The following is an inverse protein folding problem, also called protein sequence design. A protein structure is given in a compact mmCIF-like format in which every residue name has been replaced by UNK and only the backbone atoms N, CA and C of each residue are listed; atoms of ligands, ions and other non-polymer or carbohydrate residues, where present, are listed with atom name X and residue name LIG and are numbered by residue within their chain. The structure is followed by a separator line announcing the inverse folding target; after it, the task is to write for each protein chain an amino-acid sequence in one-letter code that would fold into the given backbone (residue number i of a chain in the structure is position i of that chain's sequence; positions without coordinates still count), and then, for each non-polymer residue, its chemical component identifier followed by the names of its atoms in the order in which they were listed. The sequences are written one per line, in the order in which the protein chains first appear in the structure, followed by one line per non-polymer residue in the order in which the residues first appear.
data_IF_696483945283
#
_entry.id   IF_696483945283
#
_cell.length_a   1.000
_cell.length_b   1.000
_cell.length_c   1.000
_cell.angle_alpha   90.00
_cell.angle_beta   90.00
_cell.angle_gamma   90.00
#
_symmetry.space_group_name_H-M   'P 1'
#
loop_
_entity.id
_entity.type
_entity.pdbx_description
1 polymer ?
#
# COMPACT_ATOMS: atom_id res chain seq x y z
N UNK A 1 4.76 33.21 -48.64
CA UNK A 1 5.30 32.39 -47.67
C UNK A 1 6.38 33.09 -46.88
N UNK A 2 7.23 33.49 -47.12
CA UNK A 2 7.45 34.43 -46.02
C UNK A 2 7.37 34.87 -44.67
N UNK A 3 6.33 35.74 -45.52
CA UNK A 3 5.40 36.69 -44.45
C UNK A 3 4.86 35.72 -43.59
N UNK A 4 4.80 34.22 -43.63
CA UNK A 4 3.67 33.08 -42.83
C UNK A 4 4.41 32.78 -41.81
N UNK A 5 5.66 32.50 -41.85
CA UNK A 5 6.62 31.88 -41.17
C UNK A 5 7.12 33.07 -40.15
N UNK A 6 7.47 34.18 -40.79
CA UNK A 6 7.31 35.54 -39.73
C UNK A 6 6.30 35.72 -38.92
N UNK A 7 5.26 35.53 -38.97
CA UNK A 7 4.00 35.29 -38.45
C UNK A 7 4.29 34.58 -37.77
N UNK A 8 4.02 33.28 -37.97
CA UNK A 8 4.33 32.17 -36.91
C UNK A 8 5.09 32.24 -35.33
N UNK A 9 6.44 32.28 -36.34
CA UNK A 9 7.58 33.16 -35.18
C UNK A 9 7.13 33.98 -34.12
N UNK A 10 6.58 34.93 -34.40
CA UNK A 10 6.19 36.14 -33.92
C UNK A 10 4.77 35.42 -32.84
N UNK A 11 4.35 34.42 -32.98
CA UNK A 11 3.53 33.64 -32.09
C UNK A 11 4.36 33.56 -30.54
N UNK A 12 3.93 33.89 -29.35
CA UNK A 12 4.52 33.48 -28.23
C UNK A 12 4.78 32.20 -27.81
N UNK A 13 5.55 31.77 -27.71
CA UNK A 13 5.98 30.39 -27.65
C UNK A 13 6.64 29.47 -28.56
N UNK A 14 6.51 30.18 -29.82
CA UNK A 14 6.83 29.46 -30.83
C UNK A 14 8.28 29.79 -31.50
N UNK A 15 9.16 27.90 -31.31
CA UNK A 15 10.66 28.20 -31.42
C UNK A 15 10.79 27.30 -32.92
N UNK A 16 12.11 27.91 -33.63
CA UNK A 16 12.55 26.65 -34.64
C UNK A 16 12.78 25.22 -33.97
N UNK A 17 12.74 23.96 -34.64
CA UNK A 17 13.05 23.27 -33.99
C UNK A 17 14.62 22.58 -33.72
N UNK A 18 15.36 22.32 -32.81
CA UNK A 18 17.07 22.09 -33.65
C UNK A 18 17.06 20.97 -33.80
N UNK A 19 18.12 20.79 -35.00
CA UNK A 19 18.09 19.42 -35.45
C UNK A 19 19.12 18.22 -34.25
N UNK A 20 19.21 18.75 -33.34
CA UNK A 20 19.66 17.99 -32.07
C UNK A 20 18.44 17.62 -31.41
N UNK A 21 17.27 17.70 -31.13
CA UNK A 21 15.81 17.80 -30.55
C UNK A 21 15.20 16.44 -31.30
N UNK A 22 14.58 15.84 -30.37
CA UNK A 22 13.69 14.53 -30.71
C UNK A 22 12.40 15.04 -30.77
N UNK A 23 12.13 15.02 -32.12
CA UNK A 23 10.29 16.01 -32.36
C UNK A 23 9.57 14.64 -31.42
N UNK A 24 9.85 13.37 -31.09
CA UNK A 24 8.73 12.35 -30.36
C UNK A 24 8.68 12.95 -29.09
N UNK A 25 10.06 13.05 -28.42
CA UNK A 25 9.96 13.70 -26.83
C UNK A 25 9.07 14.94 -26.68
N UNK A 26 9.46 15.62 -28.01
CA UNK A 26 9.10 17.20 -27.32
C UNK A 26 7.42 16.89 -27.76
N UNK A 27 6.47 16.48 -28.66
CA UNK A 27 5.57 15.76 -28.84
C UNK A 27 4.69 15.14 -27.58
N UNK A 28 5.26 14.11 -27.02
CA UNK A 28 4.67 13.66 -25.58
C UNK A 28 4.95 14.16 -24.37
N UNK A 29 5.78 15.63 -24.80
CA UNK A 29 5.64 16.80 -23.62
C UNK A 29 4.78 17.65 -23.61
N UNK A 30 3.86 17.70 -24.68
CA UNK A 30 2.69 18.32 -24.60
C UNK A 30 2.97 19.49 -25.97
N UNK A 31 4.34 19.54 -26.40
CA UNK A 31 4.08 20.76 -27.71
C UNK A 31 3.77 20.42 -29.30
N UNK A 32 3.63 20.98 -29.75
CA UNK A 32 2.77 20.81 -31.15
C UNK A 32 3.96 21.26 -32.25
N UNK A 33 4.30 20.47 -33.13
CA UNK A 33 5.01 20.68 -34.30
C UNK A 33 4.28 21.05 -35.39
N UNK A 34 4.73 21.73 -36.02
CA UNK A 34 4.31 22.08 -37.08
C UNK A 34 5.49 22.32 -38.26
N UNK A 35 5.19 21.84 -39.63
CA UNK A 35 5.81 21.29 -40.68
C UNK A 35 5.73 22.31 -41.35
N UNK A 36 6.80 23.19 -41.71
CA UNK A 36 6.72 24.41 -43.27
C UNK A 36 7.66 23.55 -44.35
N UNK A 37 7.46 23.49 -45.17
CA UNK A 37 8.33 22.87 -46.20
C UNK A 37 9.61 22.34 -45.40
N UNK A 38 10.45 22.40 -45.32
CA UNK A 38 11.45 22.03 -45.36
C UNK A 38 12.16 22.32 -43.00
N UNK A 39 10.98 22.83 -42.51
CA UNK A 39 11.20 23.66 -41.10
C UNK A 39 10.67 22.96 -40.12
N UNK A 40 10.74 22.94 -38.89
CA UNK A 40 9.89 22.28 -38.21
C UNK A 40 9.63 23.07 -37.05
N UNK A 41 8.50 24.04 -36.98
CA UNK A 41 8.74 24.60 -35.56
C UNK A 41 7.94 24.06 -34.70
N UNK A 42 8.25 24.03 -33.45
CA UNK A 42 7.62 23.76 -31.85
C UNK A 42 7.10 24.96 -31.28
N UNK A 43 5.96 24.61 -30.56
CA UNK A 43 5.21 24.87 -29.61
C UNK A 43 4.72 24.61 -28.60
N UNK A 44 4.91 24.75 -27.04
CA UNK A 44 4.17 24.69 -26.41
C UNK A 44 2.86 24.46 -25.71
N UNK A 45 2.11 23.97 -26.39
CA UNK A 45 0.61 24.09 -25.67
C UNK A 45 0.08 22.95 -24.83
N UNK A 46 0.76 22.98 -23.70
CA UNK A 46 0.24 22.41 -22.46
C UNK A 46 -0.78 23.54 -21.70
N UNK A 47 -1.82 22.76 -21.84
CA UNK A 47 -2.71 23.25 -21.03
C UNK A 47 -2.78 22.42 -19.45
N UNK A 48 -2.44 22.58 -18.59
CA UNK A 48 -2.14 22.37 -17.59
C UNK A 48 -3.81 22.56 -17.02
N UNK A 49 -4.34 22.19 -17.14
CA UNK A 49 -5.92 21.30 -16.26
C UNK A 49 -6.21 21.15 -14.67
N UNK A 50 -5.61 22.69 -13.99
CA UNK A 50 -4.85 22.41 -12.80
C UNK A 50 -6.02 22.86 -12.06
N UNK A 51 -7.13 22.00 -11.76
CA UNK A 51 -8.04 22.49 -11.08
C UNK A 51 -7.68 21.33 -9.65
N UNK A 52 -7.19 21.81 -8.63
CA UNK A 52 -6.48 21.26 -7.44
C UNK A 52 -5.89 19.50 -7.51
N UNK A 53 -5.16 19.38 -7.84
CA UNK A 53 -4.55 18.67 -7.60
C UNK A 53 -4.50 18.06 -6.25
N UNK A 54 -5.03 16.82 -5.26
CA UNK A 54 -5.10 16.61 -4.65
C UNK A 54 -3.66 16.59 -3.80
N UNK A 55 -3.39 16.56 -2.41
CA UNK A 55 -2.08 16.18 -1.47
C UNK A 55 -2.35 14.33 -1.26
N UNK A 56 -1.44 13.63 -1.17
CA UNK A 56 -1.59 12.39 -0.64
C UNK A 56 -2.17 12.42 0.89
N UNK A 57 -3.09 11.53 1.10
CA UNK A 57 -3.49 11.03 2.78
C UNK A 57 -3.20 9.84 3.32
N UNK A 58 -2.84 8.86 2.83
CA UNK A 58 -2.94 7.99 2.79
C UNK A 58 -1.01 7.31 2.76
N UNK A 59 -0.57 7.83 2.00
CA UNK A 59 0.32 7.59 1.39
C UNK A 59 1.40 8.77 1.88
N UNK A 60 1.57 9.12 3.37
CA UNK A 60 2.41 10.44 3.21
C UNK A 60 3.59 10.59 3.29
N UNK A 61 4.47 11.45 2.49
CA UNK A 61 6.07 11.00 2.42
C UNK A 61 6.59 11.82 3.30
N UNK A 62 7.95 11.70 3.64
CA UNK A 62 8.88 12.73 4.49
C UNK A 62 9.89 13.48 3.69
N UNK A 63 10.11 13.01 2.53
CA UNK A 63 10.58 13.42 1.32
C UNK A 63 10.24 12.78 0.23
N UNK A 64 9.57 13.59 -0.94
CA UNK A 64 9.29 13.58 -2.08
C UNK A 64 7.97 14.07 -2.61
N UNK A 65 7.79 13.77 -3.50
CA UNK A 65 6.22 14.38 -4.33
C UNK A 65 5.05 13.84 -2.97
N UNK A 66 4.35 14.71 -2.70
CA UNK A 66 3.15 15.02 -2.03
C UNK A 66 1.76 14.97 -2.81
N UNK A 67 2.11 15.19 -4.34
CA UNK A 67 1.02 15.03 -5.22
C UNK A 67 0.09 13.90 -5.40
N UNK A 68 -1.19 13.34 -4.86
CA UNK A 68 -1.66 12.49 -5.24
C UNK A 68 -2.84 12.05 -6.61
N UNK A 69 -3.37 11.16 -6.74
CA UNK A 69 -4.30 10.91 -8.13
C UNK A 69 -5.67 12.07 -7.59
N UNK A 70 -6.38 12.35 -8.70
CA UNK A 70 -7.64 12.59 -8.13
C UNK A 70 -8.62 12.01 -8.33
N UNK A 71 -9.97 12.22 -8.28
CA UNK A 71 -11.11 11.20 -8.55
C UNK A 71 -11.69 11.35 -10.18
N UNK A 72 -10.83 12.31 -10.74
CA UNK A 72 -11.05 12.55 -12.11
C UNK A 72 -10.07 11.65 -13.43
N UNK A 73 -10.42 10.55 -14.17
CA UNK A 73 -9.47 10.21 -15.18
C UNK A 73 -8.70 10.68 -15.74
N UNK A 74 -9.69 12.03 -16.38
CA UNK A 74 -8.34 12.28 -17.62
C UNK A 74 -7.24 13.38 -16.85
N UNK A 75 -7.51 13.92 -15.39
CA UNK A 75 -6.55 14.43 -14.71
C UNK A 75 -5.54 13.60 -14.38
N UNK A 76 -5.77 11.82 -13.82
CA UNK A 76 -4.86 11.39 -13.50
C UNK A 76 -3.76 10.75 -14.78
N UNK A 77 -4.42 10.64 -15.67
CA UNK A 77 -3.60 9.97 -17.39
C UNK A 77 -2.64 11.58 -17.80
N UNK A 78 -2.94 12.94 -17.35
CA UNK A 78 -2.22 13.93 -17.42
C UNK A 78 -0.86 13.82 -16.70
N UNK A 79 -1.06 14.07 -15.16
CA UNK A 79 -0.45 13.40 -14.18
C UNK A 79 0.57 12.34 -14.33
N UNK A 80 -0.05 11.16 -14.71
CA UNK A 80 1.07 10.15 -15.13
C UNK A 80 1.72 10.37 -16.59
N UNK A 81 1.51 10.90 -17.27
CA UNK A 81 1.91 11.51 -18.81
C UNK A 81 3.05 12.44 -18.31
N UNK A 82 2.63 13.20 -17.21
CA UNK A 82 3.69 13.95 -16.70
C UNK A 82 4.95 13.85 -15.83
N UNK A 83 4.87 12.51 -15.36
CA UNK A 83 5.80 11.66 -14.84
C UNK A 83 7.03 10.33 -15.48
N UNK A 84 6.00 9.77 -16.57
CA UNK A 84 6.28 9.20 -16.95
C UNK A 84 6.32 8.91 -18.85
N UNK A 85 7.75 10.02 -19.27
CA UNK A 85 7.56 10.49 -20.49
C UNK A 85 8.04 9.22 -21.55
N UNK A 86 7.04 8.48 -21.37
CA UNK A 86 7.64 7.21 -22.24
C UNK A 86 6.65 7.04 -23.77
N UNK A 87 7.47 6.99 -24.93
CA UNK A 87 6.27 6.29 -26.49
C UNK A 87 5.87 5.63 -26.37
N UNK A 88 6.34 4.86 -25.39
CA UNK A 88 6.35 3.31 -25.20
C UNK A 88 4.74 2.95 -24.11
N UNK A 89 4.20 3.91 -23.45
CA UNK A 89 3.24 3.99 -22.67
C UNK A 89 2.13 3.91 -23.49
N UNK A 90 1.46 2.76 -23.10
CA UNK A 90 -0.03 2.54 -23.91
C UNK A 90 -0.90 2.90 -22.33
N UNK A 91 -2.20 3.51 -23.11
CA UNK A 91 -3.65 2.89 -22.16
C UNK A 91 -4.39 2.82 -22.89
N UNK A 92 -5.30 1.73 -22.16
CA UNK A 92 -6.47 1.44 -22.60
C UNK A 92 -7.79 1.82 -22.11
N UNK A 93 -8.44 2.00 -22.52
CA UNK A 93 -10.17 1.99 -21.98
C UNK A 93 -10.87 1.10 -22.02
N UNK A 94 -11.02 0.42 -20.54
CA UNK A 94 -12.32 -0.83 -21.12
C UNK A 94 -13.04 -0.08 -19.83
N UNK A 95 -14.01 -1.25 -20.09
CA UNK A 95 -15.42 -1.39 -18.65
C UNK A 95 -15.71 -2.31 -17.94
N UNK A 96 -16.16 -1.95 -16.94
CA UNK A 96 -16.54 -3.32 -15.56
C UNK A 96 -17.68 -2.43 -14.76
N UNK A 97 -18.31 -3.67 -15.13
CA UNK A 97 -19.94 -3.72 -14.34
C UNK A 97 -21.15 -3.93 -15.36
N UNK A 98 -21.82 -4.75 -15.11
CA UNK A 98 -22.89 -4.96 -16.09
C UNK A 98 -23.85 -3.71 -15.91
N UNK A 99 -24.07 -2.96 -14.96
CA UNK A 99 -25.05 -2.08 -14.47
C UNK A 99 -24.14 -0.64 -14.63
N UNK A 100 -23.23 -0.50 -14.17
CA UNK A 100 -22.36 0.59 -13.44
C UNK A 100 -21.57 1.15 -14.94
N UNK A 101 -20.85 -0.25 -15.66
CA UNK A 101 -20.39 0.16 -16.98
C UNK A 101 -19.27 1.15 -16.64
N UNK A 102 -18.11 1.22 -15.38
CA UNK A 102 -17.05 2.26 -14.79
C UNK A 102 -16.48 2.07 -15.67
N UNK A 103 -15.75 3.34 -16.20
CA UNK A 103 -14.61 3.34 -17.18
C UNK A 103 -13.26 3.06 -16.15
N UNK A 104 -12.40 2.51 -17.02
CA UNK A 104 -11.02 1.90 -16.60
C UNK A 104 -10.01 2.40 -17.68
N UNK A 105 -9.07 2.45 -17.31
CA UNK A 105 -7.82 2.57 -17.95
C UNK A 105 -6.64 1.74 -17.31
N UNK A 106 -6.38 0.81 -18.31
CA UNK A 106 -5.53 0.00 -18.36
C UNK A 106 -4.18 0.19 -18.68
N UNK A 107 -2.96 0.83 -17.85
CA UNK A 107 -1.66 1.82 -18.16
C UNK A 107 -0.59 0.42 -17.99
N UNK A 108 0.25 0.33 -19.33
CA UNK A 108 1.58 -0.19 -19.22
C UNK A 108 2.47 0.24 -20.40
N UNK A 109 3.32 -0.32 -20.05
CA UNK A 109 4.97 0.10 -21.25
C UNK A 109 4.92 -0.89 -21.77
N UNK A 110 4.93 -1.00 -23.38
CA UNK A 110 4.96 -1.64 -24.28
C UNK A 110 6.10 -2.68 -24.13
N UNK A 111 7.38 -2.09 -24.11
CA UNK A 111 8.38 -2.50 -24.05
C UNK A 111 9.26 -3.59 -23.06
N UNK A 112 8.20 -3.34 -21.50
CA UNK A 112 9.07 -3.34 -20.50
C UNK A 112 7.92 -4.40 -19.48
N UNK A 113 6.44 -4.41 -20.01
CA UNK A 113 5.30 -5.09 -19.87
C UNK A 113 5.37 -6.36 -20.03
N UNK A 114 5.26 -7.40 -19.31
CA UNK A 114 5.18 -9.41 -19.55
C UNK A 114 3.89 -9.16 -20.06
N UNK A 115 3.70 -9.80 -21.19
CA UNK A 115 2.44 -10.36 -22.26
C UNK A 115 1.59 -11.04 -21.33
N UNK A 116 2.34 -12.02 -20.54
CA UNK A 116 1.48 -13.09 -20.36
C UNK A 116 0.51 -12.56 -18.80
N UNK A 117 1.60 -11.89 -18.45
CA UNK A 117 0.42 -11.31 -17.27
C UNK A 117 -0.44 -10.27 -17.76
N UNK A 118 -0.15 -9.53 -18.79
CA UNK A 118 -1.14 -8.22 -19.07
C UNK A 118 -2.39 -9.42 -19.70
N UNK A 119 -2.40 -10.43 -20.46
CA UNK A 119 -3.38 -11.47 -20.74
C UNK A 119 -4.21 -12.13 -20.00
N UNK A 120 -3.29 -12.19 -19.11
CA UNK A 120 -3.58 -13.13 -17.69
C UNK A 120 -5.30 -11.98 -17.01
N UNK A 121 -4.42 -11.00 -16.65
CA UNK A 121 -5.23 -9.66 -16.38
C UNK A 121 -6.50 -9.65 -17.09
N UNK A 122 -6.31 -9.69 -18.34
CA UNK A 122 -7.57 -8.90 -18.93
C UNK A 122 -8.57 -9.82 -19.44
N UNK A 123 -7.53 -11.13 -19.39
CA UNK A 123 -9.16 -12.58 -19.25
C UNK A 123 -9.62 -12.15 -17.81
N UNK A 124 -9.39 -11.98 -17.03
CA UNK A 124 -9.79 -12.03 -15.37
C UNK A 124 -10.50 -10.78 -15.54
N UNK A 125 -10.16 -9.46 -15.88
CA UNK A 125 -11.24 -8.59 -15.98
C UNK A 125 -12.42 -8.83 -16.71
N UNK A 126 -12.36 -9.43 -18.12
CA UNK A 126 -13.76 -10.05 -18.81
C UNK A 126 -14.17 -11.28 -17.98
N UNK A 127 -13.78 -11.71 -17.68
CA UNK A 127 -14.01 -12.95 -16.20
C UNK A 127 -15.44 -12.22 -15.33
N UNK A 128 -14.99 -10.85 -14.97
CA UNK A 128 -16.05 -10.34 -13.64
C UNK A 128 -17.49 -10.39 -13.99
N UNK A 129 -18.54 -11.26 -13.72
CA UNK A 129 -19.53 -10.96 -13.83
C UNK A 129 -20.53 -10.10 -12.76
N UNK A 130 -20.38 -9.27 -12.49
CA UNK A 130 -21.01 -8.15 -11.19
C UNK A 130 -21.87 -7.19 -11.51
N UNK A 131 -22.89 -6.84 -11.24
CA UNK A 131 -23.21 -5.65 -11.73
C UNK A 131 -23.18 -4.70 -11.30
N UNK A 132 -22.52 -4.55 -10.09
CA UNK A 132 -21.86 -2.67 -9.96
C UNK A 132 -20.10 -3.38 -9.06
N UNK A 133 -19.44 -2.44 -9.85
CA UNK A 133 -18.08 -2.21 -9.09
C UNK A 133 -17.94 -0.39 -9.52
N UNK A 134 -17.64 0.05 -7.67
CA UNK A 134 -17.20 1.24 -7.44
C UNK A 134 -15.95 1.35 -6.60
N UNK A 135 -15.56 0.73 -6.44
CA UNK A 135 -13.92 1.40 -5.79
C UNK A 135 -12.75 0.25 -6.23
N UNK A 136 -11.74 0.56 -5.87
CA UNK A 136 -10.60 -0.24 -6.56
C UNK A 136 -10.56 -1.44 -5.30
N UNK A 137 -10.53 -1.25 -4.29
CA UNK A 137 -10.56 -2.40 -2.96
C UNK A 137 -11.87 -3.51 -3.96
N UNK A 138 -12.48 -3.09 -4.59
CA UNK A 138 -13.59 -4.08 -5.04
C UNK A 138 -12.79 -4.87 -6.28
N UNK A 139 -12.96 -3.71 -6.96
CA UNK A 139 -11.64 -4.46 -8.24
C UNK A 139 -10.69 -5.30 -8.04
N UNK A 140 -9.56 -4.97 -6.95
CA UNK A 140 -8.48 -5.78 -6.61
C UNK A 140 -9.02 -7.17 -6.36
N UNK A 141 -10.19 -7.05 -5.27
CA UNK A 141 -10.68 -8.53 -4.97
C UNK A 141 -10.89 -9.68 -6.00
N UNK A 142 -11.83 -8.66 -6.75
CA UNK A 142 -12.52 -9.73 -8.27
C UNK A 142 -11.59 -10.22 -9.12
N UNK A 143 -10.38 -9.09 -9.69
CA UNK A 143 -8.97 -9.80 -10.32
C UNK A 143 -8.31 -10.88 -9.32
N UNK A 144 -8.11 -10.53 -8.04
CA UNK A 144 -7.45 -11.74 -7.08
C UNK A 144 -7.93 -13.26 -7.41
N UNK A 145 -9.43 -13.33 -7.74
CA UNK A 145 -10.41 -14.42 -8.06
C UNK A 145 -11.18 -14.64 -6.59
N UNK A 146 -11.43 -15.98 -6.94
CA UNK A 146 -12.67 -16.68 -5.68
C UNK A 146 -12.33 -17.11 -4.50
N UNK A 147 -11.28 -17.66 -4.97
CA UNK A 147 -10.19 -18.37 -3.69
C UNK A 147 -10.26 -16.89 -2.47
N UNK A 148 -10.46 -16.97 -1.42
CA UNK A 148 -10.15 -16.63 0.07
C UNK A 148 -8.71 -16.21 -0.25
N UNK A 149 -7.81 -15.45 -0.58
CA UNK A 149 -6.78 -15.02 -0.77
C UNK A 149 -6.80 -14.12 0.44
N UNK A 150 -5.68 -14.89 1.65
CA UNK A 150 -5.29 -13.84 3.27
C UNK A 150 -4.34 -12.70 2.85
N UNK A 151 -3.69 -12.86 1.71
CA UNK A 151 -2.27 -11.98 1.39
C UNK A 151 -2.85 -11.26 0.24
N UNK A 152 -3.09 -10.02 0.18
CA UNK A 152 -3.01 -9.19 -1.31
C UNK A 152 -2.14 -9.34 -2.44
N UNK A 153 -2.79 -9.80 -3.38
CA UNK A 153 -1.74 -9.97 -4.80
C UNK A 153 -1.37 -8.59 -5.59
N UNK A 154 -2.97 -7.32 -5.11
CA UNK A 154 -2.03 -6.24 -5.94
C UNK A 154 -1.97 -4.88 -4.64
N UNK A 155 -1.15 -4.30 -5.22
CA UNK A 155 -1.08 -3.01 -4.30
C UNK A 155 -1.66 -1.73 -4.87
N UNK A 156 -2.82 -1.08 -4.33
CA UNK A 156 -3.40 0.10 -4.08
C UNK A 156 -1.86 1.47 -3.49
N UNK A 157 -2.08 2.14 -4.65
CA UNK A 157 -2.09 3.21 -3.72
C UNK A 157 -2.60 4.95 -4.92
N UNK A 158 -2.01 5.62 -3.98
CA UNK A 158 -2.74 7.07 -4.34
C UNK A 158 -1.41 7.74 -4.76
N UNK A 159 -0.54 7.35 -4.83
CA UNK A 159 0.72 7.70 -5.67
C UNK A 159 1.29 7.85 -7.09
N UNK A 160 1.57 8.74 -8.08
CA UNK A 160 1.39 8.99 -9.39
C UNK A 160 3.06 8.60 -9.65
N UNK A 161 3.70 9.36 -8.92
CA UNK A 161 5.78 8.47 -8.57
C UNK A 161 5.46 6.84 -8.24
N UNK A 162 4.49 6.48 -7.39
CA UNK A 162 5.13 4.85 -7.22
C UNK A 162 4.74 4.29 -8.65
N UNK A 163 3.65 4.57 -9.22
CA UNK A 163 2.97 4.35 -10.47
C UNK A 163 4.34 4.33 -11.48
N UNK A 164 4.42 5.72 -11.90
CA UNK A 164 6.04 5.81 -12.99
C UNK A 164 6.76 4.73 -11.90
N UNK A 165 7.11 4.62 -11.36
CA UNK A 165 8.12 3.70 -11.01
C UNK A 165 7.70 2.14 -11.26
N UNK A 166 6.65 1.76 -10.83
CA UNK A 166 5.93 0.25 -11.48
C UNK A 166 5.87 0.25 -12.88
N UNK A 167 5.35 1.17 -13.42
CA UNK A 167 5.45 1.08 -14.82
C UNK A 167 6.80 0.64 -15.39
N UNK A 168 7.98 1.56 -15.15
CA UNK A 168 9.45 1.25 -15.58
C UNK A 168 9.86 -0.17 -14.74
N UNK A 169 9.59 -0.69 -14.59
CA UNK A 169 9.25 -2.40 -13.59
C UNK A 169 8.86 -3.38 -14.61
N UNK A 170 7.93 -3.18 -15.35
CA UNK A 170 6.77 -3.84 -16.63
C UNK A 170 5.68 -3.86 -15.97
N UNK A 171 5.20 -3.45 -14.72
CA UNK A 171 3.61 -3.95 -13.95
C UNK A 171 2.87 -3.11 -14.43
N UNK A 172 1.86 -3.39 -14.92
CA UNK A 172 0.25 -3.15 -15.27
C UNK A 172 -0.42 -2.25 -13.90
N UNK A 173 -0.99 -1.17 -14.42
CA UNK A 173 -1.57 -0.23 -13.69
C UNK A 173 -3.03 0.18 -14.13
N UNK A 174 -3.93 -0.12 -12.96
CA UNK A 174 -5.54 0.18 -13.48
C UNK A 174 -5.38 1.52 -12.54
N UNK A 175 -5.97 2.69 -13.44
CA UNK A 175 -6.86 3.71 -12.97
C UNK A 175 -8.35 3.42 -13.01
N UNK A 176 -9.24 4.19 -12.56
CA UNK A 176 -10.84 3.34 -12.41
C UNK A 176 -11.16 5.14 -12.20
N UNK A 177 -11.95 5.74 -13.12
CA UNK A 177 -13.32 7.14 -12.74
C UNK A 177 -13.61 6.80 -11.10
N UNK A 178 -13.74 8.01 -10.75
CA UNK A 178 -14.20 8.32 -9.51
C UNK A 178 -13.43 7.77 -8.50
N UNK A 179 -12.27 7.44 -8.33
CA UNK A 179 -11.47 6.74 -7.46
C UNK A 179 -9.96 7.47 -7.44
N UNK A 180 -9.82 7.83 -6.24
CA UNK A 180 -8.12 8.67 -6.23
C UNK A 180 -6.85 7.36 -6.07
N UNK A 181 -7.37 6.23 -6.40
CA UNK A 181 -6.91 5.03 -6.15
C UNK A 181 -6.65 4.43 -7.47
N UNK A 182 -4.75 3.99 -7.43
CA UNK A 182 -4.62 3.44 -8.97
C UNK A 182 -4.37 1.98 -8.26
N UNK A 183 -4.39 0.86 -8.79
CA UNK A 183 -4.31 -0.51 -9.10
C UNK A 183 -2.45 -0.93 -9.69
N UNK A 184 -1.45 -1.71 -8.67
CA UNK A 184 -0.98 -2.16 -9.42
C UNK A 184 -0.12 -3.56 -9.18
N UNK A 185 -0.32 -3.87 -10.43
CA UNK A 185 -0.49 -5.75 -10.80
C UNK A 185 0.71 -5.73 -11.54
N UNK A 186 1.41 -7.35 -11.56
CA UNK A 186 0.90 -8.41 -10.32
C UNK A 186 2.31 -7.43 -9.24
N UNK A 187 1.84 -7.62 -7.95
CA UNK A 187 2.31 -7.04 -6.62
C UNK A 187 3.18 -8.40 -5.77
N UNK A 188 4.42 -8.25 -5.16
CA UNK A 188 4.99 -9.46 -4.86
C UNK A 188 5.17 -9.13 -3.22
N UNK A 189 5.41 -9.70 -2.32
CA UNK A 189 5.55 -9.22 -0.53
C UNK A 189 6.30 -8.33 -0.55
N UNK A 190 7.63 -8.28 -0.94
CA UNK A 190 7.73 -7.03 -0.92
C UNK A 190 7.64 -5.31 -1.60
N UNK A 191 6.94 -5.93 -2.47
CA UNK A 191 5.97 -4.03 -2.79
C UNK A 191 5.55 -3.46 -1.89
N UNK A 192 4.84 -4.50 -0.93
CA UNK A 192 3.95 -3.73 0.39
C UNK A 192 4.81 -3.64 1.29
N UNK A 193 6.28 -3.99 1.31
CA UNK A 193 7.21 -3.43 2.50
C UNK A 193 7.87 -2.43 2.33
N UNK A 194 7.64 -2.11 1.31
CA UNK A 194 8.68 -0.69 0.72
C UNK A 194 8.15 0.57 0.35
N UNK A 195 8.47 1.69 0.77
CA UNK A 195 7.85 2.82 1.06
C UNK A 195 8.62 3.22 -0.37
N UNK A 196 8.11 4.66 -1.00
CA UNK A 196 8.62 5.69 -2.26
C UNK A 196 9.83 6.12 -1.34
N UNK A 197 9.57 6.54 -0.05
CA UNK A 197 10.48 7.37 0.80
C UNK A 197 11.98 6.18 0.52
N UNK A 198 11.89 5.54 0.78
CA UNK A 198 12.84 4.47 0.50
C UNK A 198 14.05 4.60 -1.12
N UNK A 199 13.51 5.10 -2.20
CA UNK A 199 14.10 5.66 -2.84
C UNK A 199 14.29 6.89 -3.17
N UNK A 200 14.11 7.64 -2.12
CA UNK A 200 14.76 9.64 -1.88
C UNK A 200 16.00 9.36 -0.61
N UNK A 201 15.87 8.30 0.06
CA UNK A 201 16.67 8.38 1.09
C UNK A 201 18.43 7.69 0.86
N UNK A 202 19.40 7.85 0.97
CA UNK A 202 20.51 7.27 0.79
C UNK A 202 20.18 5.75 1.51
N UNK A 203 21.25 4.65 0.13
CA UNK A 203 21.11 3.96 0.55
C UNK A 203 20.82 3.14 1.63
N UNK A 204 22.32 3.14 2.23
CA UNK A 204 22.20 2.77 3.49
C UNK A 204 20.80 3.01 5.09
N UNK A 205 20.42 3.69 5.10
CA UNK A 205 19.13 4.55 6.02
C UNK A 205 18.23 3.72 4.96
N UNK A 206 18.20 3.56 3.96
CA UNK A 206 16.58 2.68 3.26
C UNK A 206 16.94 1.18 3.95
N UNK A 207 18.17 0.35 3.44
CA UNK A 207 17.96 -0.62 3.81
C UNK A 207 17.74 -1.18 5.25
N UNK A 208 18.72 0.20 6.20
CA UNK A 208 18.03 -0.07 7.93
C UNK A 208 16.42 0.42 8.15
N UNK A 209 15.74 0.94 7.66
CA UNK A 209 14.48 1.36 7.49
C UNK A 209 13.78 0.02 7.21
N UNK A 210 13.73 -0.68 6.23
CA UNK A 210 13.36 -1.76 5.48
C UNK A 210 13.50 -2.90 6.22
N UNK A 211 14.66 -3.21 7.15
CA UNK A 211 15.05 -4.05 7.75
C UNK A 211 14.17 -4.02 9.40
N UNK A 212 14.05 -3.17 9.86
CA UNK A 212 13.11 -2.52 10.42
C UNK A 212 11.14 -2.78 10.56
N UNK A 213 11.07 -2.98 9.47
CA UNK A 213 9.55 -3.12 8.60
C UNK A 213 9.73 -4.11 8.66
N UNK A 214 10.84 -5.02 8.73
CA UNK A 214 10.59 -6.69 8.49
C UNK A 214 10.78 -7.30 10.32
N UNK A 215 11.31 -6.48 10.66
CA UNK A 215 11.71 -6.88 12.68
C UNK A 215 10.11 -6.39 13.26
N UNK A 216 9.76 -5.27 12.54
CA UNK A 216 8.17 -5.13 12.84
C UNK A 216 7.40 -5.99 12.49
N UNK A 217 7.21 -6.05 11.52
CA UNK A 217 6.23 -7.12 10.53
C UNK A 217 6.67 -8.87 11.75
N UNK A 218 7.95 -9.50 12.37
CA UNK A 218 8.26 -10.49 12.65
C UNK A 218 7.65 -10.35 14.44
N UNK A 219 7.54 -9.18 14.94
CA UNK A 219 7.18 -8.64 16.07
C UNK A 219 5.52 -8.89 16.21
N UNK A 220 5.03 -8.28 14.91
CA UNK A 220 3.54 -7.71 14.87
C UNK A 220 3.11 -9.31 14.79
N UNK A 221 3.33 -10.09 14.07
CA UNK A 221 3.06 -11.60 13.64
C UNK A 221 3.29 -12.62 14.80
N UNK A 222 4.74 -12.97 15.19
CA UNK A 222 4.94 -13.95 16.11
C UNK A 222 5.22 -13.77 17.70
N UNK A 223 5.32 -12.59 17.98
CA UNK A 223 5.55 -12.04 19.41
C UNK A 223 4.31 -12.60 20.29
N UNK A 224 3.16 -12.46 20.39
CA UNK A 224 1.72 -13.15 21.12
C UNK A 224 1.80 -14.53 21.18
N UNK A 225 1.68 -15.29 19.94
CA UNK A 225 2.18 -16.66 19.83
C UNK A 225 2.79 -17.47 20.32
N UNK A 226 4.42 -16.60 19.86
CA UNK A 226 6.12 -17.10 21.04
C UNK A 226 5.58 -17.21 22.85
N UNK A 227 5.05 -16.17 22.65
CA UNK A 227 5.04 -15.52 24.72
C UNK A 227 3.65 -17.12 25.12
N UNK A 228 2.91 -17.01 24.27
CA UNK A 228 1.48 -18.08 24.97
C UNK A 228 2.70 -19.55 24.86
N UNK A 229 3.10 -19.58 23.77
CA UNK A 229 3.73 -21.36 23.25
C UNK A 229 4.96 -21.26 24.05
N UNK A 230 5.51 -20.22 24.54
CA UNK A 230 6.45 -20.65 25.70
C UNK A 230 5.97 -20.58 27.19
N UNK A 231 5.22 -19.72 27.61
CA UNK A 231 4.65 -19.56 28.83
C UNK A 231 4.05 -20.74 29.27
N UNK A 232 2.92 -21.10 28.41
CA UNK A 232 2.07 -22.22 28.34
C UNK A 232 2.29 -23.75 28.35
N UNK A 233 3.53 -23.58 27.31
CA UNK A 233 4.23 -25.31 26.99
C UNK A 233 5.64 -25.61 27.29
N UNK A 234 6.58 -24.02 27.24
CA UNK A 234 8.03 -24.13 27.00
C UNK A 234 8.82 -23.55 28.28
N UNK A 235 8.01 -23.35 29.70
CA UNK A 235 8.46 -22.32 30.51
C UNK A 235 10.23 -22.65 30.97
N UNK A 236 10.43 -23.76 30.73
CA UNK A 236 12.01 -24.43 30.52
C UNK A 236 13.04 -23.28 29.74
N UNK A 237 12.59 -22.81 28.50
CA UNK A 237 13.17 -21.88 27.82
C UNK A 237 13.72 -20.39 27.80
N UNK A 238 13.01 -19.62 29.24
CA UNK A 238 13.10 -18.70 29.83
C UNK A 238 14.20 -19.11 30.81
N UNK A 239 15.43 -18.03 30.88
CA UNK A 239 16.07 -18.22 32.04
C UNK A 239 15.45 -18.15 33.69
N UNK A 240 15.57 -19.00 34.22
CA UNK A 240 15.31 -19.10 35.80
C UNK A 240 14.81 -17.74 36.31
N UNK A 241 15.35 -16.66 36.30
CA UNK A 241 15.51 -15.31 36.89
C UNK A 241 14.12 -14.49 36.20
N UNK A 242 14.26 -14.90 34.32
CA UNK A 242 12.85 -14.34 33.67
C UNK A 242 11.87 -15.34 34.15
N UNK A 243 11.69 -16.35 34.12
CA UNK A 243 10.39 -17.44 34.21
C UNK A 243 9.85 -16.71 35.71
N UNK A 244 10.44 -16.69 36.84
CA UNK A 244 10.08 -16.84 38.10
C UNK A 244 9.68 -15.18 37.91
N UNK A 245 10.05 -13.98 37.08
CA UNK A 245 9.65 -12.52 36.90
C UNK A 245 8.24 -12.85 36.48
N UNK A 246 8.11 -13.34 35.56
CA UNK A 246 6.75 -13.88 34.43
C UNK A 246 5.70 -14.70 35.30
N UNK A 247 6.08 -15.35 36.18
CA UNK A 247 5.17 -16.21 36.93
C UNK A 247 4.74 -15.45 37.99
N UNK A 248 5.57 -14.62 38.69
CA UNK A 248 5.25 -13.41 39.36
C UNK A 248 4.55 -12.34 39.20
N UNK A 249 4.58 -11.67 37.97
CA UNK A 249 3.80 -10.81 37.16
C UNK A 249 2.33 -11.43 36.74
N UNK A 250 2.08 -12.40 36.96
CA UNK A 250 1.03 -12.97 36.36
C UNK A 250 0.52 -13.56 37.69
N UNK A 251 0.89 -13.97 39.02
CA UNK A 251 0.56 -14.73 40.64
C UNK A 251 -1.18 -13.74 40.47
N UNK A 252 -1.50 -12.18 39.62
CA UNK A 252 -2.76 -11.94 40.49
C UNK A 252 -4.03 -12.55 39.19
N UNK A 253 -3.55 -12.85 38.17
CA UNK A 253 -4.16 -12.88 36.83
C UNK A 253 -4.89 -14.43 36.82
N UNK A 254 -6.20 -14.35 36.96
CA UNK A 254 -7.12 -15.82 37.29
C UNK A 254 -7.17 -16.85 35.87
N UNK A 255 -6.61 -16.18 34.83
CA UNK A 255 -6.75 -16.75 33.43
C UNK A 255 -5.36 -17.06 32.69
N UNK A 256 -5.61 -18.34 32.28
CA UNK A 256 -4.04 -18.81 31.23
C UNK A 256 -3.77 -17.73 30.50
N UNK A 257 -2.39 -17.95 29.50
CA UNK A 257 -1.77 -16.87 29.24
C UNK A 257 -2.38 -16.42 27.96
N UNK A 258 -2.88 -17.66 27.10
CA UNK A 258 -3.60 -17.25 25.60
C UNK A 258 -4.96 -16.61 25.54
N UNK A 259 -5.88 -16.52 26.84
CA UNK A 259 -6.81 -15.50 27.42
C UNK A 259 -6.61 -14.03 27.41
N UNK A 260 -5.72 -14.42 28.39
CA UNK A 260 -4.96 -12.88 28.44
C UNK A 260 -4.20 -12.09 27.78
N UNK A 261 -4.00 -12.82 26.19
CA UNK A 261 -3.24 -12.56 25.17
C UNK A 261 -4.16 -11.77 24.22
N UNK A 262 -5.48 -13.06 24.29
CA UNK A 262 -6.59 -12.81 23.10
C UNK A 262 -7.24 -11.62 23.57
N UNK A 263 -7.76 -11.23 25.07
CA UNK A 263 -8.75 -10.04 25.37
C UNK A 263 -8.19 -9.18 25.15
N UNK A 264 -6.21 -8.43 25.38
CA UNK A 264 -5.67 -7.50 25.21
C UNK A 264 -5.58 -7.12 23.93
N UNK A 265 -5.48 -7.97 22.92
CA UNK A 265 -5.50 -7.96 21.50
C UNK A 265 -6.54 -7.44 21.28
N UNK A 266 -7.65 -7.84 21.01
CA UNK A 266 -8.96 -7.87 20.97
C UNK A 266 -9.44 -5.96 21.39
N UNK A 267 -8.95 -6.01 22.61
CA UNK A 267 -9.24 -4.31 22.80
C UNK A 267 -8.20 -3.38 22.05
N UNK A 268 -7.39 -3.92 21.78
CA UNK A 268 -6.28 -3.31 21.22
C UNK A 268 -6.85 -3.09 19.30
N UNK A 269 -7.54 -3.91 18.96
CA UNK A 269 -7.82 -4.06 18.01
C UNK A 269 -9.32 -3.21 17.51
N UNK A 270 -10.23 -3.58 18.87
CA UNK A 270 -11.69 -2.43 18.87
C UNK A 270 -10.78 -0.62 19.24
N UNK A 271 -9.86 -0.59 19.76
CA UNK A 271 -9.44 0.54 19.99
C UNK A 271 -9.28 1.50 18.07
N UNK A 272 -8.28 0.51 17.81
CA UNK A 272 -7.57 0.95 16.35
C UNK A 272 -9.33 1.24 15.61
N UNK A 273 -10.04 -0.09 15.57
CA UNK A 273 -11.03 0.31 14.63
C UNK A 273 -12.19 1.61 14.99
N UNK A 274 -12.11 2.10 16.63
CA UNK A 274 -13.21 2.72 17.11
C UNK A 274 -11.61 4.34 16.58
N UNK A 275 -11.04 4.49 16.06
CA UNK A 275 -9.62 5.83 16.08
C UNK A 275 -10.18 6.08 14.56
N UNK A 276 -10.25 4.82 13.82
CA UNK A 276 -10.79 5.25 12.55
C UNK A 276 -11.60 5.63 11.77
N UNK A 277 -13.05 5.47 12.95
CA UNK A 277 -14.31 6.27 12.98
C UNK A 277 -14.34 7.85 13.28
N UNK A 278 -13.64 7.93 14.21
CA UNK A 278 -13.63 9.20 14.79
C UNK A 278 -13.12 10.25 13.74
N UNK A 279 -13.60 11.57 14.07
CA UNK A 279 -12.86 12.97 13.53
C UNK A 279 -11.08 12.75 13.81
N UNK A 280 -10.58 13.33 12.35
CA UNK A 280 -9.22 13.12 12.61
C UNK A 280 -8.61 14.10 13.22
N UNK A 281 -9.08 14.85 13.91
CA UNK A 281 -8.56 16.18 15.17
C UNK A 281 -8.46 14.91 16.66
N UNK A 282 -9.62 14.37 16.95
CA UNK A 282 -10.06 13.74 18.18
C UNK A 282 -9.33 12.34 18.17
N UNK A 283 -9.66 11.61 16.83
CA UNK A 283 -9.11 9.98 17.16
C UNK A 283 -7.58 9.68 17.78
N UNK A 284 -6.17 10.44 17.32
CA UNK A 284 -5.34 9.86 18.28
C UNK A 284 -5.14 10.17 19.35
N UNK A 285 -5.73 11.25 19.93
CA UNK A 285 -6.06 11.83 21.43
C UNK A 285 -6.60 10.91 22.11
N UNK A 286 -8.18 10.20 21.70
CA UNK A 286 -8.84 9.45 22.37
C UNK A 286 -8.32 8.09 22.42
N UNK A 287 -7.33 7.24 21.79
CA UNK A 287 -6.79 6.53 21.43
C UNK A 287 -5.69 6.20 22.33
N UNK A 288 -4.73 7.19 22.32
CA UNK A 288 -3.64 7.46 22.98
C UNK A 288 -4.11 7.18 24.66
N UNK A 289 -5.14 8.49 24.77
CA UNK A 289 -5.70 8.07 26.33
C UNK A 289 -6.78 6.81 26.47
N UNK A 290 -7.38 6.27 25.84
CA UNK A 290 -8.30 4.90 25.85
C UNK A 290 -6.88 3.64 26.16
N UNK A 291 -6.29 3.72 24.88
CA UNK A 291 -4.88 2.80 25.64
C UNK A 291 -4.08 3.01 27.04
N UNK A 292 -4.19 4.20 27.14
CA UNK A 292 -3.20 3.74 28.46
C UNK A 292 -3.87 4.24 29.52
N UNK A 293 -5.35 4.39 29.57
CA UNK A 293 -6.53 3.82 31.07
C UNK A 293 -6.88 2.62 30.66
N UNK A 294 -6.98 1.81 29.70
CA UNK A 294 -7.50 0.62 29.46
C UNK A 294 -6.33 -0.40 29.84
N UNK A 295 -4.79 -0.08 29.47
CA UNK A 295 -3.75 -0.65 30.50
C UNK A 295 -3.86 -0.75 31.98
N UNK A 296 -3.81 0.55 32.31
CA UNK A 296 -3.80 0.62 33.55
C UNK A 296 -4.63 0.50 34.23
N UNK A 297 -6.03 0.06 33.84
CA UNK A 297 -7.39 -0.37 34.51
C UNK A 297 -7.37 -1.95 34.40
N UNK A 298 -6.50 -2.83 33.81
CA UNK A 298 -6.85 -3.84 33.35
C UNK A 298 -5.52 -4.36 34.12
N UNK A 299 -4.43 -4.07 34.06
CA UNK A 299 -3.37 -4.19 35.36
C UNK A 299 -3.78 -4.16 36.93
N UNK A 300 -4.02 -3.31 37.39
CA UNK A 300 -5.10 -2.43 38.54
C UNK A 300 -6.10 -3.59 38.64
N UNK A 301 -6.69 -4.22 38.29
CA UNK A 301 -8.12 -5.08 38.24
C UNK A 301 -7.56 -6.49 38.30
N UNK A 302 -6.17 -6.78 38.21
CA UNK A 302 -5.61 -7.95 38.04
C UNK A 302 -6.09 -8.97 36.42
N UNK A 303 -6.44 -8.13 35.76
CA UNK A 303 -7.49 -8.88 34.68
C UNK A 303 -5.70 -9.27 33.57
N UNK A 304 -5.02 -8.72 33.64
CA UNK A 304 -3.85 -9.01 32.60
C UNK A 304 -2.18 -8.37 33.65
N UNK A 305 -1.10 -8.94 33.06
CA UNK A 305 0.22 -9.15 33.52
C UNK A 305 0.75 -8.10 33.15
N UNK A 306 1.57 -7.16 34.04
CA UNK A 306 2.55 -5.94 33.49
C UNK A 306 3.47 -6.80 32.06
N UNK A 307 3.91 -7.26 32.02
CA UNK A 307 4.35 -8.32 30.96
C UNK A 307 3.46 -7.79 29.69
N UNK A 308 2.46 -8.47 29.79
CA UNK A 308 1.22 -8.66 28.80
C UNK A 308 1.28 -7.49 28.63
N UNK A 309 0.89 -6.47 28.71
CA UNK A 309 1.07 -5.10 28.24
C UNK A 309 2.33 -4.55 27.10
N UNK A 310 3.20 -4.52 27.94
CA UNK A 310 4.75 -4.37 27.03
C UNK A 310 4.38 -5.40 25.53
N UNK A 311 4.28 -6.55 25.92
CA UNK A 311 3.91 -7.20 24.77
C UNK A 311 3.11 -6.96 23.80
N UNK A 312 1.77 -6.19 23.92
CA UNK A 312 0.76 -5.87 23.29
C UNK A 312 1.12 -4.44 23.12
N UNK A 313 1.84 -3.63 23.60
CA UNK A 313 2.20 -2.64 22.86
C UNK A 313 3.44 -2.30 22.09
N UNK A 314 4.38 -3.33 22.14
CA UNK A 314 5.41 -3.70 20.90
C UNK A 314 4.69 -3.75 19.72
N UNK A 315 3.84 -5.23 19.88
CA UNK A 315 2.34 -5.48 18.62
C UNK A 315 2.08 -4.25 18.07
N UNK A 316 1.49 -3.68 18.89
CA UNK A 316 0.59 -2.05 18.70
C UNK A 316 1.92 -1.60 17.79
N UNK A 317 2.42 -1.24 18.26
CA UNK A 317 3.64 -0.26 17.85
C UNK A 317 4.32 -0.84 15.98
N UNK A 318 4.54 -2.14 16.18
CA UNK A 318 4.85 -3.24 15.13
C UNK A 318 3.81 -2.87 14.19
N UNK A 319 2.87 -2.93 14.21
CA UNK A 319 1.66 -3.02 13.61
C UNK A 319 1.46 -1.54 12.53
N UNK A 320 2.01 -0.40 13.05
CA UNK A 320 2.57 0.97 12.27
C UNK A 320 3.43 1.07 11.54
N UNK A 321 4.19 -0.12 11.62
CA UNK A 321 5.44 0.08 10.97
C UNK A 321 5.76 -0.38 9.24
N UNK A 322 3.88 -1.30 8.86
CA UNK A 322 3.91 -1.93 7.85
C UNK A 322 3.16 -0.66 6.90
N UNK A 323 3.83 -0.41 5.73
CA UNK A 323 3.57 1.27 4.95
C UNK A 323 2.12 0.88 4.42
N UNK A 324 1.97 -0.31 3.60
CA UNK A 324 0.78 -0.56 2.68
C UNK A 324 -0.88 -1.41 4.07
N UNK A 325 -1.55 -0.73 3.62
CA UNK A 325 -2.53 -1.07 4.43
C UNK A 325 -3.03 -1.98 4.24
N UNK A 326 -2.90 -2.74 3.42
CA UNK A 326 -4.08 -4.45 3.18
C UNK A 326 -2.80 -5.54 3.62
N UNK A 327 -1.59 -4.83 3.39
CA UNK A 327 -0.86 -6.42 4.61
C UNK A 327 -1.12 -5.99 5.51
N UNK A 328 -1.28 -4.99 6.24
CA UNK A 328 -1.03 -4.44 7.56
C UNK A 328 -2.57 -5.44 8.06
N UNK A 329 -3.72 -5.08 7.54
CA UNK A 329 -4.48 -6.25 7.73
C UNK A 329 -4.81 -7.48 7.41
N UNK A 330 -3.93 -8.11 6.54
CA UNK A 330 -3.76 -9.81 6.52
C UNK A 330 -3.24 -9.69 7.33
N UNK A 331 -1.65 -9.47 7.63
CA UNK A 331 -1.11 -9.89 8.83
C UNK A 331 -1.54 -10.10 10.98
N UNK A 332 -2.52 -8.75 10.22
CA UNK A 332 -3.55 -8.85 11.68
C UNK A 332 -4.46 -10.32 11.42
N UNK A 333 -5.16 -10.48 10.78
CA UNK A 333 -5.65 -11.95 10.71
C UNK A 333 -4.98 -13.21 11.10
N UNK A 334 -3.52 -13.20 10.33
CA UNK A 334 -3.01 -14.20 10.71
C UNK A 334 -2.28 -14.28 11.80
N UNK A 335 -1.78 -12.94 12.48
CA UNK A 335 -1.66 -13.16 14.10
C UNK A 335 -2.89 -14.04 15.13
N UNK A 336 -3.65 -13.50 14.58
CA UNK A 336 -4.75 -14.46 15.53
C UNK A 336 -4.64 -16.13 15.37
N UNK A 337 -4.71 -16.78 13.57
CA UNK A 337 -4.50 -17.86 13.26
C UNK A 337 -3.23 -18.29 14.16
N UNK A 338 -2.08 -17.41 14.23
CA UNK A 338 -0.82 -18.24 15.29
C UNK A 338 -0.89 -18.32 16.68
N UNK A 339 -1.40 -17.03 16.90
CA UNK A 339 -2.03 -17.57 18.22
C UNK A 339 -2.96 -18.38 18.68
N UNK A 340 -3.67 -19.15 17.68
CA UNK A 340 -4.70 -20.20 17.95
C UNK A 340 -4.26 -21.41 18.08
N UNK A 341 -3.26 -21.46 16.95
CA UNK A 341 -1.82 -22.86 16.82
C UNK A 341 -1.49 -22.72 18.16
N UNK A 342 -0.87 -21.78 18.64
CA UNK A 342 -0.16 -21.80 19.89
C UNK A 342 -0.57 -22.69 21.07
N UNK A 343 -1.51 -22.05 21.07
CA UNK A 343 -2.75 -22.16 21.94
C UNK A 343 -2.96 -23.37 22.29
N UNK A 344 -2.85 -24.51 21.01
CA UNK A 344 -3.19 -25.72 20.92
C UNK A 344 -2.00 -26.54 20.83
N UNK A 345 -1.03 -26.20 20.28
CA UNK A 345 0.16 -27.10 20.04
C UNK A 345 1.80 -26.38 20.48
N UNK A 346 1.77 -25.37 21.30
CA UNK A 346 2.70 -24.36 21.88
C UNK A 346 2.77 -24.33 20.33
N UNK A 347 4.63 -24.09 20.41
CA UNK A 347 5.88 -23.80 19.50
C UNK A 347 5.65 -24.25 18.53
N UNK A 348 5.66 -25.49 18.38
CA UNK A 348 5.39 -26.33 17.57
C UNK A 348 3.91 -26.04 16.69
N UNK A 349 3.01 -25.16 17.10
CA UNK A 349 2.28 -25.07 16.21
C UNK A 349 2.27 -23.63 15.25
N UNK A 350 2.94 -22.39 16.11
CA UNK A 350 3.73 -21.77 15.75
C UNK A 350 4.38 -21.61 14.22
N UNK A 351 5.03 -22.60 14.59
CA UNK A 351 5.78 -23.09 13.45
C UNK A 351 5.37 -23.26 12.40
N UNK A 352 4.29 -24.58 12.10
CA UNK A 352 3.16 -25.26 11.23
C UNK A 352 2.65 -23.97 10.72
N UNK A 353 1.90 -23.28 11.98
CA UNK A 353 1.05 -21.92 11.16
C UNK A 353 1.38 -20.88 9.97
N UNK A 354 2.96 -20.55 10.63
CA UNK A 354 3.86 -20.00 10.04
C UNK A 354 4.22 -20.21 8.46
N UNK A 355 4.18 -21.68 8.02
CA UNK A 355 4.91 -22.39 7.51
C UNK A 355 3.08 -22.14 6.43
N UNK A 356 1.89 -22.48 6.86
CA UNK A 356 0.70 -23.33 6.20
C UNK A 356 0.19 -21.40 5.98
N UNK A 357 0.69 -20.79 6.52
CA UNK A 357 0.59 -19.04 5.92
C UNK A 357 0.85 -18.70 4.99
N UNK A 358 1.93 -19.44 4.31
CA UNK A 358 2.44 -18.91 3.39
C UNK A 358 1.79 -20.25 2.07
N UNK A 359 1.29 -20.83 1.96
CA UNK A 359 0.56 -21.79 1.26
C UNK A 359 -1.17 -21.42 1.21
N UNK A 360 -1.39 -20.55 1.24
CA UNK A 360 -2.77 -19.91 1.94
C UNK A 360 -3.08 -18.56 0.81
#
# INVERSE_FOLDING_TARGET
MKSYKDYLLSLSGMKELNKEDNPVDLLIRGSMIISIEEMLLTMEIKEFVNKNIPETTIETTIQGPQTGFSEDLETNINILRHRYHQPTLVIEDEKVGKKTQLIINIIYDSKEVDLDVLKEFKDKLKGIDKDVVQSAGQLSRLISGKKAILFPTVVISERPDRIAYNLSKGKVIVLMEGTRFALILPSVFYDFMSSMDDLYQAKGISKFLLLLRYLGLAIALLLPAIYVGITAFNPELFRVQLALSIAGSRASVPYPAYIEVLFMLIMMELLTEASIRLPKAIGPTATTVGGLILGQAATEAGLVSNIMIIIVSAVAISNFVIPINEMGFAMRVTKYFLLAMATFTGLIGVIVALIASFFI
#
